data_IF_786413096653
#
_entry.id   IF_786413096653
#
_cell.length_a   1.000
_cell.length_b   1.000
_cell.length_c   1.000
_cell.angle_alpha   90.00
_cell.angle_beta   90.00
_cell.angle_gamma   90.00
#
_symmetry.space_group_name_H-M   'P 1'
#
loop_
_entity.id
_entity.type
_entity.pdbx_description
1 polymer ?
#
# COMPACT_ATOMS: atom_id res chain seq x y z
N UNK A 1 9.59 -6.70 15.93
CA UNK A 1 10.00 -7.60 14.76
C UNK A 1 8.25 -7.84 13.99
N UNK A 2 7.74 -8.29 14.77
CA UNK A 2 6.24 -8.74 14.58
C UNK A 2 5.79 -7.64 13.56
N UNK A 3 5.44 -5.93 13.74
CA UNK A 3 5.16 -5.05 13.57
C UNK A 3 5.72 -4.98 11.74
N UNK A 4 6.74 -5.23 11.44
CA UNK A 4 7.69 -5.18 10.56
C UNK A 4 7.19 -6.22 9.38
N UNK A 5 7.03 -7.31 10.08
CA UNK A 5 6.16 -8.50 9.36
C UNK A 5 5.09 -8.33 8.85
N UNK A 6 4.03 -7.95 10.19
CA UNK A 6 2.71 -7.54 9.65
C UNK A 6 2.42 -6.55 8.69
N UNK A 7 3.38 -5.42 8.87
CA UNK A 7 3.27 -4.23 7.80
C UNK A 7 3.59 -4.91 6.60
N UNK A 8 4.90 -5.85 6.01
CA UNK A 8 4.97 -6.10 5.07
C UNK A 8 3.85 -6.87 4.28
N UNK A 9 3.14 -8.21 5.11
CA UNK A 9 2.22 -8.33 4.57
C UNK A 9 0.96 -7.89 4.93
N UNK A 10 0.03 -6.60 4.87
CA UNK A 10 -0.38 -6.49 4.91
C UNK A 10 -0.80 -5.24 3.89
N UNK A 11 0.64 -4.79 3.71
CA UNK A 11 0.96 -3.89 2.08
C UNK A 11 0.79 -5.03 0.64
N UNK A 12 0.92 -6.17 1.13
CA UNK A 12 1.45 -7.25 -0.17
C UNK A 12 0.05 -7.69 -0.23
N UNK A 13 -0.63 -7.65 0.36
CA UNK A 13 -2.10 -8.55 0.08
C UNK A 13 -3.06 -7.35 -0.10
N UNK A 14 -2.35 -5.90 0.23
CA UNK A 14 -3.67 -5.10 -0.54
C UNK A 14 -2.74 -4.63 -1.75
N UNK A 15 -1.81 -4.80 -2.44
CA UNK A 15 -1.41 -4.61 -3.80
C UNK A 15 -1.29 -5.86 -4.82
N UNK A 16 -1.40 -7.20 -3.81
CA UNK A 16 -2.33 -8.17 -4.64
C UNK A 16 -3.43 -7.67 -4.88
N UNK A 17 -4.74 -7.87 -4.05
CA UNK A 17 -5.85 -7.33 -4.47
C UNK A 17 -6.44 -5.89 -5.35
N UNK A 18 -5.92 -5.50 -5.20
CA UNK A 18 -5.73 -4.21 -6.03
C UNK A 18 -5.38 -4.57 -8.04
N UNK A 19 -4.30 -5.46 -7.60
CA UNK A 19 -3.34 -5.80 -8.97
C UNK A 19 -4.76 -6.20 -9.33
N UNK A 20 -5.46 -7.77 -8.92
CA UNK A 20 -6.43 -8.34 -9.59
C UNK A 20 -7.42 -7.83 -9.79
N UNK A 21 -7.89 -6.64 -8.93
CA UNK A 21 -9.03 -5.77 -9.21
C UNK A 21 -8.77 -5.22 -10.46
N UNK A 22 -7.58 -4.58 -10.48
CA UNK A 22 -7.32 -3.77 -11.89
C UNK A 22 -7.57 -4.60 -12.93
N UNK A 23 -6.78 -6.24 -13.47
CA UNK A 23 -7.11 -7.04 -14.21
C UNK A 23 -8.14 -7.37 -14.45
N UNK A 24 -8.96 -7.49 -13.12
CA UNK A 24 -10.35 -8.17 -13.33
C UNK A 24 -11.38 -7.37 -14.65
N UNK A 25 -11.17 -5.72 -13.45
CA UNK A 25 -12.14 -4.68 -14.49
C UNK A 25 -11.13 -3.94 -15.17
N UNK A 26 -10.78 -3.41 -16.56
CA UNK A 26 -9.47 -3.08 -16.61
C UNK A 26 -9.91 -1.48 -17.37
N UNK A 27 -10.78 -0.91 -16.60
CA UNK A 27 -11.46 0.56 -16.73
C UNK A 27 -10.09 1.64 -16.63
N UNK A 28 -9.67 2.81 -16.87
CA UNK A 28 -8.75 3.72 -16.83
C UNK A 28 -8.63 4.73 -15.75
N UNK A 29 -9.94 4.55 -15.57
CA UNK A 29 -10.35 5.62 -14.31
C UNK A 29 -9.90 4.89 -13.24
N UNK A 30 -10.70 3.24 -12.97
CA UNK A 30 -9.64 2.22 -11.82
C UNK A 30 -8.15 2.46 -11.48
N UNK A 31 -7.83 2.20 -12.93
CA UNK A 31 -6.29 1.72 -13.21
C UNK A 31 -6.14 3.04 -12.27
N UNK A 32 -6.20 4.46 -12.87
CA UNK A 32 -5.67 5.67 -12.40
C UNK A 32 -5.60 6.04 -10.94
N UNK A 33 -7.21 5.75 -10.16
CA UNK A 33 -7.36 5.77 -8.94
C UNK A 33 -6.42 5.02 -8.27
N UNK A 34 -6.59 3.63 -8.51
CA UNK A 34 -5.95 2.48 -8.00
C UNK A 34 -4.26 2.65 -7.73
N UNK A 35 -3.36 3.10 -8.75
CA UNK A 35 -2.02 3.56 -8.83
C UNK A 35 -2.09 4.71 -7.90
N UNK A 36 -2.85 6.24 -7.77
CA UNK A 36 -2.59 6.78 -7.13
C UNK A 36 -3.18 6.93 -5.47
N UNK A 37 -4.07 5.90 -4.97
CA UNK A 37 -3.91 5.02 -3.79
C UNK A 37 -3.26 4.16 -3.23
N UNK A 38 -2.53 3.83 -4.05
CA UNK A 38 -1.46 2.62 -4.17
C UNK A 38 0.43 3.38 -3.35
N UNK A 39 0.38 4.47 -4.02
CA UNK A 39 1.26 5.60 -4.05
C UNK A 39 1.10 6.24 -2.64
N UNK A 40 -0.34 6.52 -2.03
CA UNK A 40 -0.39 7.30 -1.12
C UNK A 40 -0.27 6.24 0.58
N UNK A 41 -0.84 4.83 0.04
CA UNK A 41 -0.58 3.91 1.26
C UNK A 41 1.32 3.41 1.02
N UNK A 42 1.83 3.26 0.20
CA UNK A 42 3.65 3.26 0.29
C UNK A 42 4.19 4.79 0.61
N UNK A 43 3.29 5.54 0.53
CA UNK A 43 3.91 6.98 1.42
C UNK A 43 3.87 7.24 2.44
N UNK A 44 2.69 6.59 2.98
CA UNK A 44 2.21 6.86 4.45
C UNK A 44 2.90 5.91 5.04
N UNK A 45 3.36 4.80 4.69
CA UNK A 45 3.93 3.35 4.96
C UNK A 45 5.73 3.97 5.70
N UNK A 46 6.05 4.56 4.31
CA UNK A 46 7.53 5.32 4.66
C UNK A 46 7.34 6.29 5.33
N UNK A 47 6.30 6.92 5.53
CA UNK A 47 6.71 8.28 6.26
C UNK A 47 6.58 7.75 7.87
N UNK A 48 5.40 6.69 8.23
CA UNK A 48 5.23 6.29 9.55
C UNK A 48 6.23 5.25 10.52
N UNK A 49 6.67 4.41 9.10
CA UNK A 49 8.00 4.14 9.75
C UNK A 49 8.91 4.88 9.93
N UNK A 50 9.42 5.76 9.31
CA UNK A 50 10.17 7.03 9.79
C UNK A 50 9.76 7.94 10.76
N UNK A 51 8.76 8.14 10.93
CA UNK A 51 8.73 9.16 12.27
C UNK A 51 7.84 8.23 13.16
N UNK A 52 7.76 7.03 13.66
CA UNK A 52 8.13 6.24 14.56
C UNK A 52 9.59 5.97 15.22
N UNK A 53 10.54 6.68 14.62
CA UNK A 53 12.05 6.92 15.07
C UNK A 53 12.25 8.05 15.92
N UNK A 54 11.31 9.29 15.75
CA UNK A 54 11.63 10.58 16.00
C UNK A 54 10.37 10.65 17.86
N UNK A 55 10.01 9.45 18.20
CA UNK A 55 8.96 9.51 19.64
C UNK A 55 9.58 8.06 20.80
N UNK A 56 10.56 7.99 20.69
CA UNK A 56 11.05 6.96 21.85
C UNK A 56 12.96 6.95 22.54
#
# INVERSE_FOLDING_TARGET
MLDKVLAIISVSFLIGFLGIVVWRVPEPDLIIVTVVVSAMVLYDFYRSDFRKKDRS
#
